data_IF_040860961824
#
_entry.id   IF_040860961824
#
_cell.length_a   1.000
_cell.length_b   1.000
_cell.length_c   1.000
_cell.angle_alpha   90.00
_cell.angle_beta   90.00
_cell.angle_gamma   90.00
#
_symmetry.space_group_name_H-M   'P 1'
#
loop_
_entity.id
_entity.type
_entity.pdbx_description
1 polymer ?
#
# COMPACT_ATOMS: atom_id res chain seq x y z
N UNK A 1 25.67 14.48 6.08
CA UNK A 1 24.83 13.92 5.13
C UNK A 1 23.70 14.32 6.28
N UNK A 2 22.75 14.49 5.89
CA UNK A 2 21.40 14.32 6.07
C UNK A 2 20.09 14.70 5.47
N UNK A 3 19.96 14.76 3.95
CA UNK A 3 19.61 15.61 3.12
C UNK A 3 18.77 13.57 2.92
N UNK A 4 17.14 13.57 2.59
CA UNK A 4 16.65 12.57 2.85
C UNK A 4 15.68 12.89 1.26
N UNK A 5 15.85 11.69 0.00
CA UNK A 5 14.83 12.29 -1.46
C UNK A 5 13.96 11.19 -0.41
N UNK A 6 12.45 11.74 -0.85
CA UNK A 6 11.53 11.00 -0.52
C UNK A 6 10.59 10.93 -1.95
N UNK A 7 10.46 10.14 -2.47
CA UNK A 7 9.88 9.73 -3.87
C UNK A 7 8.06 9.51 -3.87
N UNK A 8 7.26 9.13 -4.99
CA UNK A 8 5.75 9.52 -5.00
C UNK A 8 5.23 10.59 -4.08
N UNK A 9 6.15 11.77 -3.91
CA UNK A 9 5.36 12.58 -3.22
C UNK A 9 4.25 13.43 -3.26
N UNK A 10 3.58 12.75 -4.83
CA UNK A 10 2.60 13.35 -4.83
C UNK A 10 1.12 12.79 -4.27
N UNK A 11 1.47 11.55 -3.22
CA UNK A 11 0.89 10.49 -2.42
C UNK A 11 0.89 10.99 -1.22
N UNK A 12 -0.29 11.17 -0.37
CA UNK A 12 -0.68 11.37 1.29
C UNK A 12 0.94 10.84 2.13
N UNK A 13 1.26 9.29 2.06
CA UNK A 13 2.33 8.59 2.33
C UNK A 13 3.32 9.51 2.63
N UNK A 14 3.75 9.50 1.18
CA UNK A 14 5.17 10.24 0.98
C UNK A 14 4.93 11.81 1.52
N UNK A 15 4.03 12.72 1.65
CA UNK A 15 3.72 13.90 2.45
C UNK A 15 3.63 13.65 4.14
N UNK A 16 3.53 12.17 3.82
CA UNK A 16 3.47 11.94 5.94
C UNK A 16 5.17 11.85 6.28
N UNK A 17 5.93 11.07 5.42
CA UNK A 17 7.34 11.04 5.61
C UNK A 17 7.89 12.05 5.36
N UNK A 18 7.60 12.99 4.65
CA UNK A 18 8.24 14.49 4.38
C UNK A 18 8.14 15.82 5.44
N UNK A 19 6.87 15.47 6.43
CA UNK A 19 6.48 16.27 7.62
C UNK A 19 7.07 15.93 8.52
N UNK A 20 7.05 14.19 8.48
CA UNK A 20 7.92 13.61 9.82
C UNK A 20 8.98 13.97 10.18
N UNK A 21 10.02 13.87 8.74
CA UNK A 21 11.17 13.94 8.83
C UNK A 21 11.37 15.41 9.46
N UNK A 22 10.82 16.40 8.43
CA UNK A 22 11.26 17.78 8.07
C UNK A 22 11.03 18.17 9.63
N UNK A 23 9.62 17.83 10.90
CA UNK A 23 9.48 18.13 11.88
C UNK A 23 11.14 17.90 12.66
N UNK A 24 11.69 16.71 12.89
CA UNK A 24 12.85 16.42 13.26
C UNK A 24 14.18 16.77 13.06
N UNK A 25 13.85 18.18 11.76
CA UNK A 25 15.09 18.74 11.00
C UNK A 25 16.22 18.12 10.12
N UNK A 26 15.57 17.16 9.90
CA UNK A 26 15.91 16.41 7.94
C UNK A 26 15.35 17.14 7.35
N UNK A 27 16.31 17.70 6.19
CA UNK A 27 16.38 18.27 4.77
C UNK A 27 15.88 16.85 4.29
N UNK A 28 14.54 17.34 3.47
CA UNK A 28 13.86 16.41 2.67
C UNK A 28 13.67 17.01 1.12
N UNK A 29 13.93 16.15 0.17
CA UNK A 29 13.69 16.69 -1.29
C UNK A 29 12.66 15.86 -1.35
N UNK A 30 11.96 16.11 -2.21
CA UNK A 30 9.93 15.52 -2.73
C UNK A 30 10.15 15.50 -4.13
N UNK A 31 10.59 13.92 -4.31
CA UNK A 31 10.48 13.62 -5.74
C UNK A 31 8.91 13.27 -6.57
N UNK A 32 8.83 13.36 -6.96
CA UNK A 32 7.41 13.16 -7.54
C UNK A 32 7.26 13.84 -9.05
N UNK A 33 6.50 13.11 -10.06
CA UNK A 33 6.45 13.56 -11.57
C UNK A 33 5.64 15.15 -11.82
N UNK A 34 5.73 15.42 -10.83
CA UNK A 34 4.66 17.14 -10.92
C UNK A 34 5.11 17.81 -9.87
N UNK A 35 5.38 19.06 -10.47
CA UNK A 35 5.45 20.10 -9.47
C UNK A 35 4.92 20.81 -8.81
N UNK A 36 3.52 20.58 -9.16
CA UNK A 36 2.34 20.84 -8.62
C UNK A 36 1.32 19.78 -7.79
N UNK A 37 1.78 19.35 -6.41
CA UNK A 37 1.90 18.15 -5.92
C UNK A 37 2.08 18.22 -4.33
N UNK A 38 1.25 16.95 -3.50
CA UNK A 38 1.10 17.43 -2.33
C UNK A 38 2.46 17.71 -1.15
N UNK A 39 4.35 16.41 -1.70
CA UNK A 39 5.01 16.94 -0.94
C UNK A 39 5.81 18.19 -1.66
N UNK A 40 6.23 18.38 -2.89
CA UNK A 40 6.79 19.71 -3.47
C UNK A 40 6.64 21.11 -2.42
N UNK A 41 4.69 21.11 -2.67
CA UNK A 41 4.15 22.69 -1.84
C UNK A 41 3.90 22.32 -0.17
N UNK A 42 4.52 20.88 0.63
CA UNK A 42 4.78 21.48 1.73
C UNK A 42 6.00 22.65 2.45
N UNK A 43 5.64 23.06 3.39
CA UNK A 43 6.91 23.45 4.34
C UNK A 43 7.89 23.09 4.52
N UNK A 44 7.80 21.66 4.48
CA UNK A 44 8.82 20.61 5.38
C UNK A 44 9.52 19.96 4.21
N UNK A 45 9.45 20.29 2.78
CA UNK A 45 9.92 19.99 2.27
C UNK A 45 11.40 21.32 1.67
N UNK A 46 12.64 20.98 1.05
CA UNK A 46 13.49 21.66 1.00
C UNK A 46 13.48 22.14 -0.03
N UNK A 47 13.18 20.85 -0.79
CA UNK A 47 13.64 21.06 -2.10
C UNK A 47 12.57 19.93 -2.95
N UNK A 48 12.76 20.16 -4.23
CA UNK A 48 11.76 19.63 -5.14
C UNK A 48 12.52 18.63 -6.49
N UNK A 49 12.50 17.48 -6.87
CA UNK A 49 12.74 16.37 -7.79
C UNK A 49 11.71 16.22 -8.61
N UNK A 50 11.92 16.75 -9.64
CA UNK A 50 10.98 16.39 -10.53
C UNK A 50 11.37 15.18 -11.76
N UNK A 51 11.05 14.17 -11.91
CA UNK A 51 11.48 13.16 -12.88
C UNK A 51 10.34 12.35 -13.72
N UNK A 52 10.79 11.94 -14.99
CA UNK A 52 9.65 10.90 -15.83
C UNK A 52 8.87 10.08 -14.76
N UNK A 53 7.38 9.58 -15.27
CA UNK A 53 7.11 8.54 -14.45
C UNK A 53 7.84 7.64 -15.27
N UNK A 54 7.72 6.74 -13.90
CA UNK A 54 8.49 5.12 -14.22
C UNK A 54 7.22 4.18 -14.80
N UNK A 55 6.32 4.70 -14.95
CA UNK A 55 4.93 3.70 -15.79
C UNK A 55 5.13 4.12 -17.47
N UNK A 56 5.62 5.28 -17.50
CA UNK A 56 5.56 6.04 -18.43
C UNK A 56 6.94 4.91 -19.90
N UNK A 57 8.04 5.05 -18.67
CA UNK A 57 9.24 4.29 -18.74
C UNK A 57 10.34 4.51 -17.59
N UNK A 58 10.63 2.79 -17.00
CA UNK A 58 10.65 2.71 -15.73
C UNK A 58 12.18 3.27 -16.00
N UNK A 59 13.15 2.99 -17.66
CA UNK A 59 14.68 2.80 -17.43
C UNK A 59 14.78 4.51 -17.47
N UNK A 60 13.97 5.41 -18.31
CA UNK A 60 14.34 6.58 -17.93
C UNK A 60 14.28 7.19 -16.77
N UNK A 61 13.45 6.61 -16.12
CA UNK A 61 13.19 7.49 -14.76
C UNK A 61 14.67 6.87 -13.30
N UNK A 62 14.85 5.24 -13.86
CA UNK A 62 16.19 5.26 -13.29
C UNK A 62 17.43 5.60 -13.26
N UNK A 63 17.43 5.73 -14.98
CA UNK A 63 18.52 6.71 -15.20
C UNK A 63 18.46 8.44 -14.78
N UNK A 64 17.85 8.98 -15.03
CA UNK A 64 17.49 10.70 -13.93
C UNK A 64 17.59 10.34 -12.74
N UNK A 65 17.47 9.19 -12.09
CA UNK A 65 17.20 9.26 -10.78
C UNK A 65 19.37 8.87 -10.49
N UNK A 66 19.35 8.23 -11.04
CA UNK A 66 20.97 7.64 -11.01
C UNK A 66 21.86 9.13 -11.29
N UNK A 67 21.20 9.91 -12.39
CA UNK A 67 21.85 10.88 -12.23
C UNK A 67 21.85 11.77 -11.12
N UNK A 68 20.38 11.95 -11.45
CA UNK A 68 20.13 13.17 -10.12
C UNK A 68 20.78 13.20 -8.53
N UNK A 69 20.88 11.33 -7.97
CA UNK A 69 21.86 11.04 -7.21
C UNK A 69 23.23 11.16 -7.12
N UNK A 70 23.76 10.97 -8.13
CA UNK A 70 25.22 11.58 -8.58
C UNK A 70 25.40 12.93 -8.09
N UNK A 71 24.69 13.59 -8.60
CA UNK A 71 24.75 15.59 -8.58
C UNK A 71 24.35 15.87 -7.30
N UNK A 72 23.92 15.10 -6.61
CA UNK A 72 23.67 15.71 -5.12
C UNK A 72 23.48 14.73 -3.77
N UNK A 73 23.89 15.50 -2.88
CA UNK A 73 24.54 14.68 -1.31
C UNK A 73 23.12 14.26 -1.09
N UNK A 74 22.97 13.06 -0.99
CA UNK A 74 21.54 12.75 -0.54
C UNK A 74 22.29 11.42 0.52
N UNK A 75 21.65 11.60 1.63
CA UNK A 75 21.99 10.19 2.83
C UNK A 75 20.88 8.87 2.26
N UNK A 76 19.99 9.49 1.82
CA UNK A 76 18.87 8.10 1.14
C UNK A 76 17.96 8.14 0.65
N UNK A 77 17.21 7.84 -0.33
CA UNK A 77 16.38 7.69 -1.03
C UNK A 77 15.21 7.06 -0.77
N UNK A 78 13.88 7.44 -0.47
CA UNK A 78 12.56 6.86 0.10
C UNK A 78 12.01 6.61 -0.36
N UNK A 79 11.63 5.36 -1.44
CA UNK A 79 10.23 4.86 -1.92
C UNK A 79 9.24 4.82 -1.17
N UNK A 80 7.95 4.94 -1.61
CA UNK A 80 6.96 5.30 -1.16
C UNK A 80 5.93 3.73 -1.56
N UNK A 81 5.47 3.78 -2.28
CA UNK A 81 4.68 3.13 -3.25
C UNK A 81 5.30 1.89 -3.85
N UNK A 82 4.55 0.75 -4.20
CA UNK A 82 4.94 -0.67 -4.65
C UNK A 82 5.53 -0.27 -6.21
N UNK A 83 5.23 0.58 -7.06
CA UNK A 83 5.48 1.27 -8.08
C UNK A 83 7.07 1.53 -8.07
N UNK A 84 8.02 2.19 -7.09
CA UNK A 84 8.82 2.82 -6.91
C UNK A 84 9.83 1.65 -6.25
N UNK A 85 9.19 1.44 -5.10
CA UNK A 85 9.81 0.23 -3.97
C UNK A 85 10.32 -1.00 -4.70
N UNK A 86 9.62 -1.46 -5.57
CA UNK A 86 9.73 -2.75 -6.74
C UNK A 86 11.09 -2.49 -7.33
N UNK A 87 11.05 -1.08 -8.11
CA UNK A 87 12.17 -1.02 -9.33
C UNK A 87 13.67 -0.37 -8.32
N UNK A 88 13.41 0.14 -7.08
CA UNK A 88 14.42 0.45 -6.45
C UNK A 88 15.03 -0.48 -5.97
N UNK A 89 14.11 -1.13 -5.06
CA UNK A 89 14.83 -2.90 -4.72
C UNK A 89 15.63 -3.96 -5.64
N UNK A 90 14.78 -4.04 -6.94
CA UNK A 90 15.57 -4.73 -8.02
C UNK A 90 16.96 -3.81 -8.48
N UNK A 91 17.32 -2.86 -8.17
CA UNK A 91 18.31 -2.01 -8.55
C UNK A 91 18.88 -1.39 -7.58
N UNK A 92 19.00 -2.24 -6.69
CA UNK A 92 19.34 -1.05 -5.26
C UNK A 92 20.94 -1.13 -5.25
N UNK A 93 21.79 -1.88 -6.06
CA UNK A 93 23.13 -1.64 -5.98
C UNK A 93 23.63 -1.24 -6.77
N UNK A 94 22.71 -0.94 -8.39
CA UNK A 94 23.09 0.50 -9.08
C UNK A 94 22.92 1.50 -8.40
N UNK A 95 21.79 1.73 -7.70
CA UNK A 95 21.37 3.43 -6.85
C UNK A 95 22.50 3.28 -5.95
N UNK A 96 22.48 2.32 -5.19
CA UNK A 96 23.34 2.68 -3.49
C UNK A 96 25.32 3.06 -4.46
N UNK A 97 25.53 2.32 -5.40
CA UNK A 97 26.79 3.02 -5.98
C UNK A 97 26.85 4.42 -6.69
N UNK A 98 25.78 5.48 -5.88
CA UNK A 98 25.91 6.58 -5.91
C UNK A 98 26.15 7.60 -4.16
N UNK A 99 26.38 6.24 -3.61
CA UNK A 99 26.69 6.30 -2.43
C UNK A 99 25.24 6.96 -1.44
N UNK A 100 24.20 7.26 -1.83
CA UNK A 100 23.25 7.10 -1.52
C UNK A 100 21.93 5.76 -0.96
N UNK A 101 21.99 5.80 0.30
CA UNK A 101 21.24 4.23 0.81
C UNK A 101 19.57 4.17 0.38
N UNK A 102 19.72 3.14 -0.33
CA UNK A 102 17.89 2.54 -0.94
C UNK A 102 17.27 2.22 0.75
N UNK A 103 15.79 2.94 0.88
CA UNK A 103 15.39 2.77 2.29
C UNK A 103 14.27 1.32 2.14
N UNK A 104 14.50 0.67 1.41
CA UNK A 104 13.71 -0.54 0.94
C UNK A 104 15.19 -1.64 1.48
N UNK A 105 13.95 -2.93 1.15
CA UNK A 105 14.48 -4.35 1.67
C UNK A 105 14.99 -4.41 -0.16
N UNK A 106 15.90 -5.26 0.36
CA UNK A 106 16.39 -6.10 -1.47
C UNK A 106 15.83 -6.98 -1.82
N UNK A 107 16.06 -6.93 -3.34
CA UNK A 107 15.07 -7.87 -3.86
C UNK A 107 14.64 -9.08 -3.80
N UNK A 108 15.59 -10.02 -3.63
CA UNK A 108 15.69 -11.62 -2.61
C UNK A 108 14.51 -11.38 -1.86
N UNK A 109 14.41 -10.71 -1.32
CA UNK A 109 13.90 -10.83 0.54
C UNK A 109 12.57 -10.41 -0.03
N UNK A 110 12.06 -9.28 -0.70
CA UNK A 110 11.50 -8.20 -0.92
C UNK A 110 10.28 -9.25 -2.39
N UNK A 111 11.17 -10.03 -3.05
CA UNK A 111 10.23 -10.72 -4.36
C UNK A 111 9.64 -11.92 -3.26
N UNK A 112 9.79 -11.84 -2.10
CA UNK A 112 8.70 -12.81 -1.61
C UNK A 112 7.14 -12.73 -1.45
N UNK A 113 7.21 -11.31 -0.74
CA UNK A 113 6.47 -10.60 -0.39
C UNK A 113 5.54 -10.04 -1.15
N UNK A 114 5.94 -9.56 -2.44
CA UNK A 114 5.66 -8.93 -4.16
C UNK A 114 4.74 -10.31 -4.47
N UNK A 115 5.02 -11.40 -4.77
CA UNK A 115 4.24 -12.65 -5.16
C UNK A 115 3.44 -13.05 -3.91
N UNK A 116 2.58 -12.84 -4.28
CA UNK A 116 1.36 -13.48 -3.41
C UNK A 116 1.36 -15.40 -3.14
N UNK A 117 1.95 -15.55 -4.37
CA UNK A 117 1.99 -17.49 -4.15
C UNK A 117 3.09 -17.89 -3.35
N UNK A 118 4.52 -17.26 -3.15
CA UNK A 118 5.07 -17.49 -2.24
C UNK A 118 4.69 -16.77 -0.97
N UNK A 119 4.05 -15.63 -0.55
CA UNK A 119 3.30 -15.11 0.75
C UNK A 119 2.66 -16.56 1.19
N UNK A 120 1.59 -17.20 0.15
CA UNK A 120 0.82 -18.22 0.79
C UNK A 120 1.65 -19.48 1.21
N UNK A 121 2.41 -19.98 0.28
CA UNK A 121 3.57 -20.89 0.54
C UNK A 121 4.15 -20.74 1.73
N UNK A 122 4.36 -19.53 2.32
CA UNK A 122 5.24 -19.20 3.59
C UNK A 122 4.49 -19.19 4.21
N UNK A 123 3.28 -18.99 4.25
CA UNK A 123 1.93 -18.52 5.74
C UNK A 123 1.65 -20.30 5.55
N UNK A 124 1.70 -21.44 4.71
CA UNK A 124 1.38 -22.45 5.03
C UNK A 124 2.64 -23.68 5.99
N UNK A 125 3.59 -23.06 5.29
CA UNK A 125 4.88 -23.80 5.87
C UNK A 125 5.09 -23.44 7.63
N UNK A 126 4.54 -22.04 7.67
CA UNK A 126 4.47 -21.67 8.90
C UNK A 126 3.28 -21.72 10.08
N UNK A 127 2.37 -22.31 9.51
CA UNK A 127 0.63 -22.29 9.90
C UNK A 127 0.27 -20.98 10.20
N UNK A 128 0.61 -20.37 9.67
CA UNK A 128 -0.32 -18.69 10.00
C UNK A 128 -1.38 -18.94 8.76
N UNK A 129 -2.72 -19.07 9.65
CA UNK A 129 -3.39 -18.98 8.71
C UNK A 129 -4.50 -18.18 7.45
N UNK A 130 -4.75 -18.34 6.54
CA UNK A 130 -5.02 -18.23 5.29
C UNK A 130 -5.65 -18.33 4.62
N UNK A 131 -6.36 -18.29 3.63
CA UNK A 131 -7.61 -19.05 2.52
C UNK A 131 -6.60 -19.82 1.91
N UNK A 132 -7.56 -21.30 1.30
CA UNK A 132 -7.17 -22.04 0.28
C UNK A 132 -7.01 -21.22 -1.19
N UNK A 133 -5.62 -21.43 -1.49
CA UNK A 133 -5.21 -20.59 -2.35
C UNK A 133 -3.74 -21.59 -3.44
N UNK A 134 -4.21 -21.46 -4.62
CA UNK A 134 -3.65 -22.11 -5.89
C UNK A 134 -3.12 -21.45 -6.53
N UNK A 135 -2.44 -21.94 -7.15
CA UNK A 135 -1.69 -21.51 -8.18
C UNK A 135 -1.24 -22.30 -10.09
N UNK A 136 -2.67 -22.33 -10.26
CA UNK A 136 -2.94 -23.59 -11.58
C UNK A 136 -1.81 -22.91 -12.67
N UNK A 137 -1.34 -24.27 -13.16
CA UNK A 137 -0.80 -23.75 -14.57
C UNK A 137 -0.91 -24.15 -15.85
N UNK A 138 -1.99 -25.03 -15.55
CA UNK A 138 -2.85 -25.50 -16.73
C UNK A 138 -4.13 -25.95 -16.54
N UNK A 139 -4.85 -26.39 -17.69
CA UNK A 139 -6.07 -27.08 -17.65
C UNK A 139 -6.08 -27.84 -16.65
N UNK A 140 -5.33 -28.50 -17.02
CA UNK A 140 -5.62 -29.91 -15.50
C UNK A 140 -5.24 -29.48 -14.27
N UNK A 141 -4.51 -28.46 -13.66
CA UNK A 141 -4.66 -27.87 -13.00
C UNK A 141 -5.92 -27.56 -12.43
N UNK A 142 -6.70 -26.54 -13.37
CA UNK A 142 -8.16 -25.95 -12.81
C UNK A 142 -8.84 -27.55 -12.35
N UNK A 143 -9.09 -28.52 -13.48
CA UNK A 143 -9.78 -29.30 -13.28
C UNK A 143 -9.65 -30.47 -11.94
N UNK A 144 -8.61 -30.32 -11.62
CA UNK A 144 -8.14 -31.18 -9.98
C UNK A 144 -8.79 -29.97 -8.75
N UNK A 145 -8.67 -28.82 -9.60
CA UNK A 145 -8.85 -27.41 -8.10
C UNK A 145 -10.68 -27.41 -7.98
N UNK A 146 -11.00 -27.60 -9.17
CA UNK A 146 -12.68 -26.84 -8.87
C UNK A 146 -13.20 -28.02 -8.27
N UNK A 147 -13.02 -29.09 -7.30
CA UNK A 147 -13.56 -29.92 -6.73
C UNK A 147 -12.91 -29.62 -5.32
N UNK A 148 -11.73 -29.03 -4.88
CA UNK A 148 -10.95 -29.14 -3.77
C UNK A 148 -11.09 -27.55 -3.34
N UNK A 149 -11.78 -27.05 -3.90
CA UNK A 149 -11.78 -24.69 -4.12
C UNK A 149 -13.58 -24.94 -3.30
N UNK A 150 -12.90 -23.89 -2.11
CA UNK A 150 -14.03 -23.57 -1.14
C UNK A 150 -14.50 -22.46 -2.23
N UNK A 151 -16.39 -22.21 -2.42
CA UNK A 151 -16.89 -21.27 -3.43
C UNK A 151 -17.45 -20.31 -2.33
N UNK A 152 -17.65 -18.91 -2.68
CA UNK A 152 -16.90 -18.08 -3.90
C UNK A 152 -15.44 -18.05 -3.59
N UNK A 153 -14.77 -17.75 -4.78
CA UNK A 153 -13.44 -17.85 -5.07
C UNK A 153 -13.22 -16.30 -5.99
N UNK A 154 -12.15 -15.98 -5.68
CA UNK A 154 -11.17 -15.18 -6.06
C UNK A 154 -10.37 -15.39 -6.97
N UNK A 155 -10.28 -14.96 -8.63
CA UNK A 155 -9.10 -14.96 -9.25
C UNK A 155 -8.32 -13.94 -9.19
N UNK A 156 -7.25 -13.58 -8.96
CA UNK A 156 -6.32 -12.36 -8.24
C UNK A 156 -4.93 -12.38 -9.16
N UNK A 157 -4.57 -11.60 -9.64
CA UNK A 157 -2.94 -11.21 -9.52
C UNK A 157 -1.79 -11.99 -8.53
N UNK A 158 -0.42 -12.06 -9.02
CA UNK A 158 0.57 -12.38 -8.01
C UNK A 158 0.73 -10.89 -6.56
N UNK A 159 0.97 -9.73 -7.96
CA UNK A 159 1.32 -8.80 -7.64
C UNK A 159 0.01 -7.53 -7.39
N UNK A 160 -0.32 -6.46 -6.71
CA UNK A 160 -0.92 -5.50 -7.08
C UNK A 160 -0.17 -4.52 -8.18
N UNK A 161 0.95 -4.06 -7.72
CA UNK A 161 1.87 -3.24 -8.94
C UNK A 161 3.02 -4.29 -9.91
N UNK A 162 2.18 -4.71 -10.71
CA UNK A 162 3.53 -5.79 -11.66
C UNK A 162 4.71 -4.81 -12.53
N UNK A 163 5.66 -5.25 -12.64
CA UNK A 163 6.80 -4.92 -13.84
C UNK A 163 7.17 -6.21 -14.76
N UNK A 164 7.00 -5.69 -15.61
CA UNK A 164 7.11 -7.37 -17.25
C UNK A 164 8.78 -7.29 -16.85
N UNK A 165 9.63 -7.63 -17.50
CA UNK A 165 11.09 -8.22 -18.18
C UNK A 165 11.32 -7.04 -18.94
N UNK A 166 9.71 -6.82 -19.70
CA UNK A 166 10.37 -5.15 -20.71
C UNK A 166 10.26 -3.38 -20.26
N UNK A 167 9.58 -3.92 -18.73
CA UNK A 167 9.83 -2.71 -18.25
C UNK A 167 8.34 -1.60 -18.19
N UNK A 168 7.21 -2.57 -18.61
CA UNK A 168 5.87 -2.28 -18.62
C UNK A 168 5.56 -2.45 -16.96
N UNK A 169 4.70 -0.88 -16.90
CA UNK A 169 3.89 -1.20 -15.61
C UNK A 169 2.41 -1.74 -15.38
N UNK A 170 1.79 -2.82 -14.69
CA UNK A 170 0.16 -3.01 -14.66
C UNK A 170 -0.06 -3.04 -13.15
N UNK A 171 -1.14 -2.24 -12.99
CA UNK A 171 -1.90 -2.11 -12.17
C UNK A 171 -3.19 -2.99 -11.95
N UNK A 172 -2.65 -4.37 -11.24
CA UNK A 172 -4.26 -5.16 -11.14
C UNK A 172 -5.57 -4.20 -10.27
N UNK A 173 -6.45 -4.44 -10.76
CA UNK A 173 -7.39 -4.66 -10.05
C UNK A 173 -8.59 -5.78 -10.11
N UNK A 174 -8.91 -6.21 -9.29
CA UNK A 174 -9.96 -7.28 -8.83
C UNK A 174 -11.15 -6.21 -8.88
N UNK A 175 -12.30 -6.66 -9.46
CA UNK A 175 -13.69 -5.91 -9.96
C UNK A 175 -14.32 -7.64 -9.54
N UNK A 176 -15.66 -7.43 -9.67
CA UNK A 176 -17.08 -8.80 -9.53
C UNK A 176 -16.83 -9.60 -10.49
N UNK A 177 -16.10 -9.60 -11.50
CA UNK A 177 -16.02 -10.40 -13.03
C UNK A 177 -14.54 -11.44 -12.73
N UNK A 178 -14.19 -10.87 -11.06
CA UNK A 178 -12.83 -11.85 -10.86
C UNK A 178 -13.29 -12.70 -10.11
N UNK A 179 -14.25 -12.99 -9.06
CA UNK A 179 -14.97 -13.85 -8.34
C UNK A 179 -15.80 -15.07 -9.49
N UNK A 180 -15.11 -16.26 -8.67
CA UNK A 180 -15.92 -17.28 -8.94
C UNK A 180 -16.79 -17.74 -8.35
N UNK A 181 -18.47 -17.77 -8.68
CA UNK A 181 -18.95 -18.55 -7.62
C UNK A 181 -19.77 -20.31 -7.57
N UNK A 182 -19.03 -20.43 -8.71
CA UNK A 182 -19.53 -21.86 -8.59
C UNK A 182 -18.27 -22.69 -9.42
N UNK A 183 -17.96 -23.68 -9.36
CA UNK A 183 -16.71 -24.99 -10.07
C UNK A 183 -17.29 -25.17 -11.27
N UNK A 184 -18.66 -24.31 -11.75
CA UNK A 184 -18.65 -24.68 -13.72
C UNK A 184 -18.19 -23.15 -14.20
N UNK A 185 -18.00 -22.13 -12.98
CA UNK A 185 -17.65 -20.91 -13.55
C UNK A 185 -15.47 -21.09 -13.80
N UNK A 186 -15.46 -21.51 -12.86
CA UNK A 186 -13.66 -21.65 -12.38
C UNK A 186 -13.19 -21.29 -14.11
N UNK A 187 -12.75 -22.43 -15.08
CA UNK A 187 -12.32 -22.35 -16.47
C UNK A 187 -12.21 -21.16 -16.62
N UNK A 188 -13.48 -20.52 -17.05
CA UNK A 188 -14.02 -19.75 -18.21
C UNK A 188 -14.03 -18.34 -17.80
N UNK A 189 -13.70 -18.14 -16.49
CA UNK A 189 -13.24 -16.71 -15.56
C UNK A 189 -12.01 -17.02 -15.29
N UNK A 190 -11.60 -17.94 -15.55
CA UNK A 190 -9.73 -17.94 -15.24
C UNK A 190 -9.44 -17.52 -16.83
N UNK A 191 -9.62 -18.16 -17.69
CA UNK A 191 -9.03 -18.10 -19.33
C UNK A 191 -9.30 -16.23 -19.39
N UNK A 192 -10.74 -16.40 -18.90
CA UNK A 192 -11.00 -14.65 -19.34
C UNK A 192 -10.32 -13.62 -18.43
N UNK A 193 -9.61 -13.84 -17.60
CA UNK A 193 -8.98 -13.18 -16.97
C UNK A 193 -7.22 -13.39 -17.05
N UNK A 194 -6.42 -14.97 -17.77
CA UNK A 194 -5.71 -15.13 -17.87
C UNK A 194 -5.11 -14.07 -19.22
N UNK A 195 -6.55 -14.31 -20.24
CA UNK A 195 -5.85 -13.30 -21.33
C UNK A 195 -6.46 -11.77 -21.78
N UNK A 196 -6.50 -11.48 -20.23
CA UNK A 196 -7.21 -10.33 -20.42
C UNK A 196 -6.11 -8.85 -20.19
N UNK A 197 -4.71 -9.32 -20.00
CA UNK A 197 -3.17 -8.85 -20.47
C UNK A 197 -2.42 -10.03 -20.43
N UNK A 198 -0.79 -9.01 -20.91
CA UNK A 198 0.05 -9.85 -21.38
C UNK A 198 0.75 -10.11 -20.26
N UNK A 199 0.83 -9.69 -19.40
CA UNK A 199 1.24 -9.70 -18.17
C UNK A 199 1.02 -10.70 -17.31
N UNK A 200 0.14 -11.62 -17.56
CA UNK A 200 -0.47 -12.95 -17.16
C UNK A 200 0.12 -14.04 -17.68
N UNK A 201 0.80 -13.85 -18.74
CA UNK A 201 1.45 -14.71 -19.91
C UNK A 201 3.09 -15.10 -19.02
N UNK A 202 3.34 -13.91 -18.37
CA UNK A 202 4.71 -13.99 -17.63
C UNK A 202 4.23 -14.19 -16.09
N UNK A 203 3.34 -14.10 -15.39
CA UNK A 203 2.28 -14.78 -14.07
C UNK A 203 1.44 -14.73 -14.19
N UNK A 204 1.16 -15.92 -14.07
CA UNK A 204 -0.21 -16.83 -14.26
C UNK A 204 -0.93 -16.02 -12.60
N UNK A 205 -2.38 -15.73 -13.24
CA UNK A 205 -2.80 -15.51 -11.94
C UNK A 205 -3.07 -16.88 -10.97
N UNK A 206 -3.52 -16.10 -9.54
CA UNK A 206 -4.22 -17.47 -8.39
C UNK A 206 -5.19 -17.49 -8.40
N UNK A 207 -5.55 -18.53 -7.91
CA UNK A 207 -7.05 -18.81 -7.84
C UNK A 207 -7.36 -19.28 -6.19
N UNK A 208 -8.08 -17.97 -5.24
CA UNK A 208 -8.23 -17.91 -3.85
C UNK A 208 -9.01 -18.03 -3.61
N UNK A 209 -9.98 -18.85 -1.91
CA UNK A 209 -11.18 -18.77 -1.78
C UNK A 209 -11.33 -17.30 -0.83
N UNK A 210 -12.49 -17.07 -1.38
CA UNK A 210 -13.00 -15.69 -0.66
C UNK A 210 -13.61 -15.78 1.09
N UNK A 211 -12.16 -14.78 1.23
CA UNK A 211 -12.97 -14.65 2.82
C UNK A 211 -13.54 -13.82 3.30
N UNK A 212 -14.82 -13.89 3.98
CA UNK A 212 -15.92 -12.93 4.49
C UNK A 212 -15.21 -12.78 5.60
N UNK A 213 -15.45 -11.14 5.86
CA UNK A 213 -14.49 -10.60 6.98
C UNK A 213 -14.10 -8.57 6.74
N UNK A 214 -13.26 -8.46 8.08
CA UNK A 214 -13.19 -7.02 7.77
C UNK A 214 -11.68 -7.21 8.00
N UNK A 215 -11.49 -5.93 6.81
CA UNK A 215 -9.78 -5.90 6.61
C UNK A 215 -9.30 -5.08 7.64
N UNK A 216 -8.47 -5.94 8.76
CA UNK A 216 -7.26 -4.97 9.48
C UNK A 216 -5.67 -5.38 9.13
N UNK A 217 -4.81 -4.95 10.22
CA UNK A 217 -3.21 -4.78 9.05
C UNK A 217 -2.60 -4.64 10.69
N UNK A 218 -1.41 -5.36 10.64
CA UNK A 218 -0.12 -5.45 11.38
C UNK A 218 0.56 -4.21 10.62
N UNK A 219 1.41 -3.27 10.98
CA UNK A 219 2.13 -2.83 10.21
C UNK A 219 3.58 -2.71 11.02
N UNK A 220 4.50 -2.96 10.35
CA UNK A 220 6.20 -2.76 11.42
C UNK A 220 7.33 -1.81 10.57
N UNK A 221 8.13 -1.55 11.56
CA UNK A 221 9.18 -1.66 11.29
C UNK A 221 10.31 -2.59 11.91
N UNK A 222 10.86 -3.60 11.11
CA UNK A 222 11.48 -4.34 11.39
C UNK A 222 13.19 -4.18 10.93
N UNK A 223 13.87 -4.78 11.34
CA UNK A 223 15.47 -5.23 10.99
C UNK A 223 15.65 -6.45 11.84
N UNK A 224 16.80 -7.23 9.98
CA UNK A 224 16.69 -8.76 10.55
C UNK A 224 15.53 -9.64 11.21
N UNK A 225 14.41 -9.43 10.96
CA UNK A 225 13.46 -10.31 11.40
C UNK A 225 12.96 -9.62 12.66
N UNK A 226 13.50 -8.82 13.81
CA UNK A 226 13.27 -8.14 15.00
C UNK A 226 11.84 -7.38 14.62
N UNK A 227 10.61 -7.16 15.28
CA UNK A 227 10.11 -6.33 14.89
C UNK A 227 10.62 -4.86 16.01
N UNK A 228 11.17 -3.75 15.58
CA UNK A 228 11.94 -2.86 16.27
C UNK A 228 10.16 -1.22 16.56
N UNK A 229 9.10 -1.59 15.86
CA UNK A 229 8.14 -1.36 16.06
C UNK A 229 6.59 -1.02 15.30
N UNK A 230 5.62 -1.41 15.95
CA UNK A 230 4.19 -1.98 15.12
C UNK A 230 3.13 -1.35 15.45
N UNK A 231 2.26 -0.89 14.60
CA UNK A 231 0.95 -0.56 14.90
C UNK A 231 -0.16 -1.55 14.14
N UNK A 232 -1.44 -1.46 14.75
CA UNK A 232 -2.30 -2.26 14.21
C UNK A 232 -3.82 -1.56 13.84
N UNK A 233 -3.97 -1.60 12.44
CA UNK A 233 -5.32 -0.76 12.11
C UNK A 233 -6.57 -1.49 11.70
N UNK A 234 -7.51 -0.55 11.78
CA UNK A 234 -8.93 -1.66 11.10
C UNK A 234 -9.65 -0.43 10.43
N UNK A 235 -10.02 -0.92 9.23
CA UNK A 235 -10.75 -0.02 8.02
C UNK A 235 -12.21 -0.04 8.96
N UNK A 236 -13.08 1.66 9.44
CA UNK A 236 -14.15 1.43 9.50
C UNK A 236 -14.80 1.56 8.54
N UNK A 237 -14.59 2.43 7.13
CA UNK A 237 -14.28 2.72 6.19
C UNK A 237 -13.97 2.26 4.60
N UNK A 238 -14.66 1.89 3.57
CA UNK A 238 -13.70 1.58 2.36
C UNK A 238 -15.10 1.91 1.11
N UNK A 239 -13.64 2.63 0.32
CA UNK A 239 -14.25 2.47 -0.81
C UNK A 239 -13.59 2.07 -2.16
N UNK A 240 -14.39 0.82 -3.14
CA UNK A 240 -15.29 0.54 -3.12
C UNK A 240 -15.60 -0.30 -1.45
N UNK A 241 -16.61 -0.90 -1.30
CA UNK A 241 -17.22 -1.15 0.10
C UNK A 241 -16.72 -2.73 0.15
N UNK A 242 -16.67 -3.35 -1.36
CA UNK A 242 -16.45 -5.23 -1.72
C UNK A 242 -14.76 -5.05 -1.53
N UNK A 243 -14.32 -4.24 -0.66
CA UNK A 243 -12.38 -4.16 -1.16
C UNK A 243 -11.62 -3.18 -0.95
N UNK A 244 -12.02 -1.95 -1.35
CA UNK A 244 -11.15 -1.03 -1.90
C UNK A 244 -10.38 -0.43 -0.34
N UNK A 245 -9.74 0.64 -1.03
CA UNK A 245 -9.18 1.98 -0.59
C UNK A 245 -9.90 2.11 1.18
N UNK A 246 -9.19 1.91 2.28
CA UNK A 246 -9.51 3.08 3.77
C UNK A 246 -9.98 4.18 3.06
N UNK A 247 -11.24 4.26 3.68
CA UNK A 247 -11.65 5.75 4.00
C UNK A 247 -11.31 6.62 5.02
N UNK A 248 -11.98 5.59 6.28
CA UNK A 248 -12.06 5.53 7.83
C UNK A 248 -11.47 4.70 8.62
N UNK A 249 -10.57 5.33 9.10
CA UNK A 249 -9.38 3.96 10.35
C UNK A 249 -9.53 4.41 11.71
N UNK A 250 -9.31 3.37 12.72
CA UNK A 250 -8.73 3.62 13.79
C UNK A 250 -7.66 2.51 14.09
N UNK A 251 -7.29 2.74 15.73
CA UNK A 251 -5.73 1.98 15.54
C UNK A 251 -6.68 0.96 16.78
N UNK A 252 -6.58 -0.17 16.59
CA UNK A 252 -6.56 -1.35 17.33
C UNK A 252 -5.42 -2.29 17.92
N UNK A 253 -5.91 -3.67 18.75
CA UNK A 253 -4.89 -4.33 19.57
C UNK A 253 -5.42 -5.41 19.23
N UNK A 254 -4.80 -6.08 19.05
CA UNK A 254 -5.09 -7.90 18.89
C UNK A 254 -3.71 -8.40 18.57
N UNK A 255 -3.54 -9.47 19.93
CA UNK A 255 -2.50 -10.19 20.04
C UNK A 255 -1.84 -11.09 18.83
N UNK A 256 -3.14 -12.26 18.62
CA UNK A 256 -3.01 -13.09 17.76
C UNK A 256 -2.85 -12.43 16.44
N UNK A 257 -3.40 -11.72 15.81
CA UNK A 257 -3.23 -10.85 14.53
C UNK A 257 -1.59 -10.32 14.28
N UNK A 258 -0.99 -9.86 15.73
CA UNK A 258 0.07 -9.71 15.80
C UNK A 258 1.11 -10.56 16.00
N UNK A 259 1.00 -11.76 16.43
CA UNK A 259 1.85 -12.97 16.38
C UNK A 259 2.06 -13.54 14.89
N UNK A 260 1.14 -13.55 14.50
CA UNK A 260 1.01 -14.28 12.88
C UNK A 260 1.82 -13.16 12.39
N UNK A 261 1.56 -11.70 12.18
CA UNK A 261 2.42 -10.74 11.43
C UNK A 261 4.02 -11.09 12.10
N UNK A 262 4.48 -10.83 13.13
CA UNK A 262 6.07 -11.43 13.55
C UNK A 262 6.44 -12.69 13.43
N UNK A 263 5.60 -13.51 13.26
CA UNK A 263 6.21 -15.51 12.80
C UNK A 263 6.23 -15.12 11.34
N UNK A 264 5.43 -14.28 10.35
CA UNK A 264 5.99 -14.47 9.08
C UNK A 264 6.86 -13.53 8.62
N UNK A 265 7.39 -11.76 9.88
CA UNK A 265 8.14 -10.60 9.42
C UNK A 265 9.60 -11.66 9.91
N UNK A 266 9.36 -12.41 11.02
CA UNK A 266 10.91 -13.28 11.55
C UNK A 266 11.56 -14.25 10.75
N UNK A 267 10.61 -15.08 10.01
CA UNK A 267 10.93 -16.19 8.73
C UNK A 267 11.57 -15.12 7.42
N UNK A 268 11.21 -13.96 7.45
CA UNK A 268 11.64 -13.73 6.21
C UNK A 268 13.12 -12.80 6.38
N UNK A 269 13.50 -12.82 7.60
CA UNK A 269 14.58 -11.39 8.12
C UNK A 269 14.63 -10.25 8.02
N UNK A 270 13.12 -9.83 8.05
CA UNK A 270 12.80 -8.46 7.34
C UNK A 270 13.31 -7.38 8.11
N UNK A 271 14.10 -6.08 7.00
CA UNK A 271 14.20 -5.05 7.08
C UNK A 271 13.36 -3.70 6.58
N UNK A 272 13.22 -2.70 7.47
CA UNK A 272 12.13 -1.76 7.02
C UNK A 272 10.93 -1.71 7.41
N UNK A 273 9.77 -1.20 6.58
CA UNK A 273 8.79 -1.22 6.86
C UNK A 273 8.14 -2.43 6.30
N UNK A 274 6.81 -2.62 6.76
CA UNK A 274 6.12 -3.61 6.01
C UNK A 274 5.16 -3.28 6.64
N UNK A 275 3.70 -3.87 5.99
CA UNK A 275 1.92 -4.40 6.04
C UNK A 275 1.73 -5.49 6.07
N UNK A 276 1.05 -5.98 6.82
CA UNK A 276 0.54 -7.53 6.66
C UNK A 276 -0.76 -7.34 6.85
N UNK A 277 -1.58 -7.46 5.92
CA UNK A 277 -3.13 -6.95 5.74
C UNK A 277 -3.75 -8.70 5.82
N UNK A 278 -4.52 -8.77 7.19
CA UNK A 278 -5.42 -9.78 7.63
C UNK A 278 -7.12 -9.60 7.72
N UNK A 279 -8.13 -10.45 7.02
CA UNK A 279 -9.12 -10.16 7.09
C UNK A 279 -9.42 -11.24 8.20
N UNK A 280 -10.46 -10.02 9.27
CA UNK A 280 -10.58 -10.66 10.36
C UNK A 280 -12.87 -11.47 10.09
N UNK A 281 -12.51 -12.97 10.36
CA UNK A 281 -13.98 -13.53 10.22
C UNK A 281 -14.91 -13.36 11.10
N UNK A 282 -16.28 -13.62 10.89
CA UNK A 282 -17.09 -12.95 11.53
C UNK A 282 -17.40 -14.26 13.21
N UNK A 283 -16.20 -14.78 13.28
CA UNK A 283 -15.68 -16.22 14.56
C UNK A 283 -14.77 -14.85 14.64
N UNK A 284 -14.30 -14.22 14.78
CA UNK A 284 -13.10 -13.42 15.27
C UNK A 284 -11.55 -13.82 14.39
N UNK A 285 -11.87 -14.93 14.08
CA UNK A 285 -10.16 -15.40 13.34
C UNK A 285 -9.83 -14.81 12.23
N UNK A 286 -8.51 -14.60 12.17
CA UNK A 286 -7.74 -13.65 11.12
C UNK A 286 -7.31 -14.80 9.88
N UNK A 287 -7.16 -14.52 8.75
CA UNK A 287 -6.85 -15.14 7.45
C UNK A 287 -5.71 -14.29 6.44
N UNK A 288 -4.52 -14.12 7.06
CA UNK A 288 -3.70 -13.51 5.86
C UNK A 288 -4.35 -13.00 4.51
N UNK A 289 -4.18 -12.03 3.72
CA UNK A 289 -4.19 -12.06 2.51
C UNK A 289 -3.23 -11.28 1.79
N UNK A 290 -2.26 -10.52 2.36
CA UNK A 290 -0.79 -10.07 1.63
C UNK A 290 0.07 -9.22 2.81
N UNK A 291 1.30 -9.25 2.16
CA UNK A 291 1.99 -9.00 3.06
C UNK A 291 2.80 -7.71 1.69
N UNK A 292 2.88 -6.33 2.30
CA UNK A 292 3.24 -5.52 1.34
C UNK A 292 4.26 -4.72 2.06
N UNK A 293 5.57 -5.08 1.37
CA UNK A 293 7.08 -4.84 1.58
C UNK A 293 7.33 -3.41 1.32
N UNK A 294 6.22 -2.27 2.03
CA UNK A 294 6.59 -0.97 1.76
C UNK A 294 5.67 -0.32 2.65
N UNK A 295 5.90 1.39 2.49
CA UNK A 295 5.15 1.89 3.10
C UNK A 295 3.80 1.91 2.67
N UNK A 296 2.76 2.27 3.64
CA UNK A 296 1.12 2.00 3.69
C UNK A 296 0.52 2.97 3.31
N UNK A 297 -0.78 3.71 2.49
CA UNK A 297 -1.63 4.76 2.68
C UNK A 297 -2.08 5.21 3.60
N UNK A 298 -2.16 4.24 4.93
CA UNK A 298 -2.48 5.06 5.70
C UNK A 298 -1.42 5.20 7.04
N UNK A 299 -0.60 5.26 6.77
CA UNK A 299 0.64 5.90 7.46
C UNK A 299 0.26 6.89 8.40
N UNK A 300 -0.50 8.29 8.32
CA UNK A 300 -0.69 9.10 9.15
C UNK A 300 -1.23 8.62 10.12
N UNK A 301 -2.41 7.55 10.19
CA UNK A 301 -3.02 6.84 11.65
C UNK A 301 -1.99 6.77 12.64
N UNK A 302 -1.17 5.98 12.13
CA UNK A 302 -0.08 5.21 12.96
C UNK A 302 0.89 6.71 13.76
N UNK A 303 1.23 7.49 12.64
CA UNK A 303 1.70 8.75 13.44
C UNK A 303 1.21 9.19 14.40
N UNK A 304 0.09 9.84 13.64
CA UNK A 304 -1.10 10.29 14.42
C UNK A 304 -1.37 9.56 16.11
N UNK A 305 -1.46 8.16 15.97
CA UNK A 305 -1.32 7.61 16.88
C UNK A 305 -0.10 7.27 18.24
N UNK A 306 0.96 7.95 17.50
CA UNK A 306 2.40 7.71 18.30
C UNK A 306 3.62 7.03 17.86
N UNK A 307 3.03 6.06 16.95
CA UNK A 307 4.35 5.35 16.12
C UNK A 307 4.69 6.13 14.94
N UNK A 308 5.52 6.64 14.92
CA UNK A 308 6.54 7.69 14.02
C UNK A 308 7.41 7.23 13.05
N UNK A 309 6.48 6.19 12.30
CA UNK A 309 7.47 4.98 11.14
C UNK A 309 8.76 5.83 10.57
N UNK A 310 8.35 6.80 10.16
CA UNK A 310 9.75 7.87 9.15
C UNK A 310 10.28 8.18 9.98
N UNK A 311 10.68 8.34 11.12
CA UNK A 311 11.45 8.91 11.76
C UNK A 311 11.95 7.67 12.34
N UNK A 312 11.45 6.88 13.04
CA UNK A 312 12.23 5.26 13.00
C UNK A 312 13.01 4.65 12.44
N UNK A 313 12.55 4.63 10.98
CA UNK A 313 13.14 4.41 9.87
C UNK A 313 14.13 5.14 9.38
N UNK A 314 14.28 6.34 9.24
CA UNK A 314 15.63 7.18 9.49
C UNK A 314 16.15 6.78 10.44
N UNK A 315 16.24 6.53 11.52
CA UNK A 315 17.32 6.35 12.62
C UNK A 315 17.41 4.64 12.26
N UNK A 316 17.19 4.27 11.65
CA UNK A 316 17.23 2.66 11.61
C UNK A 316 18.38 2.72 10.41
N UNK A 317 18.10 3.14 9.59
CA UNK A 317 19.16 3.98 7.93
C UNK A 317 20.47 4.38 8.62
N UNK A 318 20.82 5.00 9.98
CA UNK A 318 21.86 5.79 10.56
C UNK A 318 22.14 4.68 11.26
N UNK A 319 22.25 3.67 11.30
CA UNK A 319 22.90 3.18 12.26
C UNK A 319 22.05 2.64 13.84
N UNK A 320 21.00 3.55 14.13
CA UNK A 320 20.34 3.54 15.19
C UNK A 320 19.89 2.37 15.43
N UNK A 321 19.67 1.82 16.45
CA UNK A 321 18.34 0.42 16.41
C UNK A 321 17.16 1.28 17.49
N UNK A 322 15.87 1.58 16.73
CA UNK A 322 14.88 2.06 17.95
C UNK A 322 14.54 1.01 19.06
N UNK A 323 14.41 1.56 20.04
CA UNK A 323 13.38 0.59 20.98
C UNK A 323 12.29 0.24 20.56
N UNK A 324 11.75 -1.17 20.90
CA UNK A 324 10.44 -1.81 20.70
C UNK A 324 9.37 -0.49 21.50
N UNK A 325 8.16 0.23 20.49
CA UNK A 325 7.32 1.16 20.84
C UNK A 325 5.85 0.44 21.05
N UNK A 326 6.21 -0.08 22.08
CA UNK A 326 5.08 -1.50 22.77
C UNK A 326 3.70 -0.73 23.29
N UNK A 327 3.67 0.77 22.81
CA UNK A 327 2.43 1.83 23.63
C UNK A 327 2.03 2.69 22.33
N UNK A 328 1.06 2.75 22.00
CA UNK A 328 -0.01 3.38 20.77
C UNK A 328 -1.26 3.77 21.09
N UNK A 329 -1.62 5.19 20.60
CA UNK A 329 -3.27 5.38 20.74
C UNK A 329 -4.22 4.43 20.35
N UNK A 330 -5.30 4.16 20.63
CA UNK A 330 -6.33 3.34 19.68
C UNK A 330 -7.89 4.09 19.69
N UNK A 331 -7.94 5.43 20.49
CA UNK A 331 -8.41 6.51 20.67
C UNK A 331 -8.49 7.52 19.25
N UNK A 332 -7.26 6.96 18.52
CA UNK A 332 -7.79 7.70 17.00
C UNK A 332 -8.30 7.50 16.02
N UNK A 333 -9.19 8.52 16.00
CA UNK A 333 -9.90 8.03 14.34
C UNK A 333 -8.96 8.21 13.25
N UNK A 334 -8.95 8.15 12.37
CA UNK A 334 -8.08 9.22 11.12
C UNK A 334 -8.84 8.94 9.84
N UNK A 335 -9.22 9.80 8.73
CA UNK A 335 -9.99 9.96 7.57
C UNK A 335 -8.87 9.84 6.49
N UNK A 336 -8.57 9.14 5.61
CA UNK A 336 -7.79 9.03 4.65
C UNK A 336 -7.93 10.15 3.73
N UNK A 337 -8.34 9.75 2.25
CA UNK A 337 -8.75 10.56 1.27
C UNK A 337 -10.01 11.31 1.06
N UNK A 338 -10.15 12.89 0.92
CA UNK A 338 -11.56 13.17 0.97
C UNK A 338 -12.53 13.26 -0.20
N UNK A 339 -11.68 12.90 -1.21
CA UNK A 339 -12.31 11.95 -2.63
C UNK A 339 -13.06 11.15 -2.37
N UNK A 340 -12.24 9.84 -1.48
CA UNK A 340 -12.38 8.76 -0.66
C UNK A 340 -13.80 8.92 0.12
N UNK A 341 -13.92 9.56 1.19
CA UNK A 341 -14.98 10.21 1.74
C UNK A 341 -16.62 10.81 0.81
N UNK A 342 -16.44 11.40 -0.65
CA UNK A 342 -16.99 11.76 -1.20
C UNK A 342 -17.77 10.66 -2.44
N UNK A 343 -16.49 9.69 -2.40
CA UNK A 343 -17.14 8.38 -3.47
C UNK A 343 -18.34 7.88 -2.36
N UNK A 344 -17.66 7.37 -1.47
CA UNK A 344 -18.33 6.27 0.26
C UNK A 344 -19.60 7.25 -0.08
N UNK A 345 -19.86 8.35 0.17
CA UNK A 345 -21.01 9.10 0.44
C UNK A 345 -21.95 8.78 -0.92
N UNK A 346 -21.20 9.16 -2.15
CA UNK A 346 -22.29 8.95 -3.66
C UNK A 346 -22.63 7.67 -3.57
N UNK A 347 -21.88 6.69 -3.71
CA UNK A 347 -21.95 5.32 -3.49
C UNK A 347 -23.02 4.72 -2.89
N UNK A 348 -23.37 5.50 -1.36
CA UNK A 348 -24.53 5.09 -0.59
C UNK A 348 -25.86 5.78 -0.85
N UNK A 349 -25.60 6.91 -1.41
CA UNK A 349 -26.62 8.09 -2.15
C UNK A 349 -27.41 7.28 -3.14
N UNK A 350 -26.59 6.81 -4.26
CA UNK A 350 -26.78 6.31 -5.19
C UNK A 350 -27.71 4.72 -4.98
N UNK A 351 -27.11 4.06 -3.99
CA UNK A 351 -27.99 2.57 -3.53
C UNK A 351 -29.54 3.40 -2.75
N UNK A 352 -29.61 4.75 -2.48
CA UNK A 352 -30.75 5.31 -1.60
C UNK A 352 -30.58 5.15 -0.12
N UNK A 353 -29.65 4.79 0.27
CA UNK A 353 -29.04 4.93 1.84
C UNK A 353 -28.64 6.46 2.43
N UNK A 354 -29.77 7.26 2.47
CA UNK A 354 -29.80 8.42 2.76
C UNK A 354 -29.45 8.80 4.07
N UNK A 355 -29.32 7.63 5.49
CA UNK A 355 -28.86 7.40 6.84
C UNK A 355 -27.47 7.54 6.68
N UNK A 356 -26.55 7.48 5.17
CA UNK A 356 -25.01 7.70 5.17
C UNK A 356 -24.73 8.67 5.20
N UNK A 357 -25.61 10.06 5.65
CA UNK A 357 -25.14 11.70 5.35
C UNK A 357 -24.48 11.73 6.80
N UNK A 358 -25.85 11.25 8.04
CA UNK A 358 -25.07 11.48 9.24
C UNK A 358 -23.54 10.82 9.84
N UNK A 359 -23.42 10.00 9.70
CA UNK A 359 -22.06 9.05 9.74
C UNK A 359 -20.85 10.53 8.54
N UNK A 360 -21.29 10.42 7.40
CA UNK A 360 -20.22 11.46 6.97
C UNK A 360 -20.00 12.37 7.72
N UNK A 361 -21.00 13.63 7.52
CA UNK A 361 -21.13 14.59 8.38
C UNK A 361 -20.12 14.17 9.91
N UNK A 362 -20.53 13.21 10.86
CA UNK A 362 -19.77 13.08 12.03
C UNK A 362 -18.57 13.16 11.58
N UNK A 363 -18.33 12.24 10.51
CA UNK A 363 -16.40 11.71 10.09
C UNK A 363 -15.97 13.59 10.69
N UNK A 364 -16.38 14.36 9.86
CA UNK A 364 -15.58 15.46 9.90
C UNK A 364 -15.50 16.15 11.18
N UNK A 365 -16.39 16.32 12.54
CA UNK A 365 -16.22 16.64 13.43
C UNK A 365 -15.11 16.65 14.29
N UNK A 366 -15.25 14.94 14.60
CA UNK A 366 -14.14 14.16 15.56
C UNK A 366 -12.60 13.76 14.81
N UNK A 367 -12.44 13.05 13.85
CA UNK A 367 -11.75 12.42 13.48
C UNK A 367 -10.25 13.81 12.89
N UNK A 368 -8.92 12.84 13.49
CA UNK A 368 -8.19 13.75 13.03
C UNK A 368 -8.28 13.67 11.55
N UNK A 369 -8.16 15.09 10.41
CA UNK A 369 -7.69 14.72 8.90
C UNK A 369 -6.08 15.12 8.82
N UNK A 370 -5.94 13.34 7.67
CA UNK A 370 -4.82 13.41 7.10
C UNK A 370 -4.55 14.58 6.19
N UNK A 371 -5.26 15.34 5.38
CA UNK A 371 -4.81 16.50 4.37
C UNK A 371 -4.93 17.65 4.73
N UNK A 372 -5.57 18.05 6.08
CA UNK A 372 -5.90 19.48 6.86
C UNK A 372 -4.36 19.79 7.82
N UNK A 373 -3.69 20.49 7.54
CA UNK A 373 -2.81 21.17 8.65
C UNK A 373 -2.71 22.61 8.76
N UNK A 374 -2.45 23.20 10.21
CA UNK A 374 -2.45 24.42 10.43
C UNK A 374 -1.23 24.76 10.10
N UNK A 375 -0.05 24.18 10.21
CA UNK A 375 1.29 24.26 10.32
C UNK A 375 1.59 24.00 9.14
N UNK A 376 1.46 23.27 8.42
CA UNK A 376 1.90 22.95 6.69
C UNK A 376 0.59 22.93 5.99
N UNK A 377 -0.16 24.36 4.95
CA UNK A 377 -1.79 24.33 4.52
C UNK A 377 -1.40 23.98 3.37
N UNK A 378 -0.49 23.95 2.42
CA UNK A 378 -0.24 24.46 1.21
C UNK A 378 -0.72 23.13 0.71
N UNK A 379 -0.45 21.71 1.16
CA UNK A 379 -0.54 20.67 0.84
C UNK A 379 -2.48 20.62 0.58
N UNK A 380 -3.00 20.99 1.58
CA UNK A 380 -4.38 21.23 1.68
C UNK A 380 -4.79 21.31 0.57
N UNK A 381 -4.79 22.71 0.07
CA UNK A 381 -5.04 23.65 -1.19
C UNK A 381 -4.65 22.77 -2.18
N UNK A 382 -3.85 21.67 -2.50
CA UNK A 382 -4.08 20.72 -3.47
C UNK A 382 -4.72 19.58 -3.46
N UNK A 383 -4.90 19.33 -2.01
CA UNK A 383 -5.87 17.98 -1.69
C UNK A 383 -7.42 18.38 -2.06
N UNK A 384 -7.58 19.67 -1.87
CA UNK A 384 -8.91 20.24 -2.36
C UNK A 384 -8.97 20.49 -3.81
N UNK A 385 -8.20 20.93 -4.67
CA UNK A 385 -8.23 21.33 -6.09
C UNK A 385 -8.07 19.99 -6.63
N UNK A 386 -7.58 18.78 -5.97
CA UNK A 386 -7.85 17.39 -6.45
C UNK A 386 -8.91 16.59 -6.00
N UNK A 387 -9.77 16.56 -5.26
CA UNK A 387 -10.56 16.21 -5.12
C UNK A 387 -12.02 17.23 -5.93
N UNK A 388 -11.85 18.51 -6.10
CA UNK A 388 -12.54 19.13 -7.47
C UNK A 388 -12.55 18.80 -8.31
N UNK A 389 -11.46 18.30 -8.98
CA UNK A 389 -11.06 18.10 -10.10
C UNK A 389 -11.38 16.45 -10.71
N UNK A 390 -11.21 15.33 -9.37
CA UNK A 390 -11.82 14.34 -9.70
C UNK A 390 -13.61 14.07 -9.61
N UNK A 391 -13.80 14.68 -8.74
CA UNK A 391 -15.36 15.19 -8.65
C UNK A 391 -15.97 15.45 -10.10
N UNK A 392 -15.20 16.86 -10.15
CA UNK A 392 -15.64 17.27 -12.01
C UNK A 392 -15.77 16.02 -12.90
N UNK A 393 -14.50 15.45 -12.85
CA UNK A 393 -14.11 14.55 -14.09
C UNK A 393 -15.17 13.35 -13.83
N UNK A 394 -15.82 12.27 -12.55
CA UNK A 394 -16.75 11.64 -12.27
C UNK A 394 -18.01 12.08 -13.21
N UNK A 395 -18.69 13.55 -12.33
CA UNK A 395 -19.65 14.39 -13.03
C UNK A 395 -19.34 14.24 -14.40
N UNK A 396 -18.42 14.47 -15.42
CA UNK A 396 -18.52 14.62 -16.79
C UNK A 396 -18.63 13.46 -17.28
N UNK A 397 -17.96 12.24 -16.73
CA UNK A 397 -18.29 10.99 -17.43
C UNK A 397 -19.57 10.28 -16.97
N UNK A 398 -20.39 10.91 -16.15
CA UNK A 398 -21.88 10.29 -16.31
C UNK A 398 -23.00 11.62 -16.97
N UNK A 399 -22.26 12.45 -17.09
CA UNK A 399 -23.05 13.27 -18.59
C UNK A 399 -22.93 12.75 -19.91
N UNK A 400 -21.65 11.57 -20.33
CA UNK A 400 -21.65 10.96 -21.25
C UNK A 400 -21.79 9.99 -21.37
N UNK A 401 -22.83 9.38 -20.10
CA UNK A 401 -22.95 7.88 -20.50
C UNK A 401 -25.04 8.26 -20.27
N UNK A 402 -25.21 9.63 -19.85
CA UNK A 402 -27.29 9.68 -20.82
C UNK A 402 -26.87 10.00 -21.91
#
# INVERSE_FOLDING_TARGET
>A
MNEVLVLDSNGQAALSIVRSLGRHGVRVTAGTERRFALGPVSRYATDTYIHPDPADDCYAFLDHLRAHLVDNDYFAVVPVTGKTTTLLSRHKDEIERTGTVVAAEDWETLSLVYDKANTFELAAELNVPAPGTFTPESQTDLDRIRNELSYPAVIKSRSKSMWTENGEHELSRVNDSYYVRSPDELSSTYEMIRTSNDVFEEYPPLVQEYVPGETQTTVVLADEGEILAHFQERRLRTDPPSGGNSTLLDGVRNQRMFESARTLIERLEWTGPAQVEFMKRPDGEFQLIEINGRYWGSLPLAINSGVDFPWLHYRLLRGDRPRAVGSYRTDVVQRRLLYGDLNWLHHHLADGDLRAVGPFCRAFVGPKHTFVSVDDPRPTGIALLQAVELGTGQLLKMLHLT
#
